data_IF_042371311917
#
_entry.id   IF_042371311917
#
_cell.length_a   1.000
_cell.length_b   1.000
_cell.length_c   1.000
_cell.angle_alpha   90.00
_cell.angle_beta   90.00
_cell.angle_gamma   90.00
#
_symmetry.space_group_name_H-M   'P 1'
#
loop_
_entity.id
_entity.type
_entity.pdbx_description
1 polymer ?
#
# COMPACT_ATOMS: atom_id res chain seq x y z
N UNK A 1 -31.15 46.06 -0.83
CA UNK A 1 -30.12 46.13 -2.04
C UNK A 1 -30.80 44.88 -2.60
N UNK A 2 -31.24 44.80 -3.98
CA UNK A 2 -31.82 43.69 -4.62
C UNK A 2 -30.65 43.58 -5.80
N UNK A 3 -29.75 42.30 -4.97
CA UNK A 3 -28.75 41.89 -6.09
C UNK A 3 -29.56 41.70 -7.83
N UNK A 4 -28.93 42.09 -8.39
CA UNK A 4 -29.82 41.81 -9.88
C UNK A 4 -28.55 40.90 -10.57
N UNK A 5 -29.36 40.37 -10.49
CA UNK A 5 -28.91 38.81 -11.33
C UNK A 5 -27.86 38.84 -12.20
N UNK A 6 -26.41 38.52 -12.04
CA UNK A 6 -25.63 38.49 -13.22
C UNK A 6 -26.28 38.59 -14.28
N UNK A 7 -25.72 39.52 -15.36
CA UNK A 7 -26.62 39.52 -16.70
C UNK A 7 -26.12 38.25 -17.50
N UNK A 8 -27.18 37.30 -17.79
CA UNK A 8 -26.94 36.10 -18.81
C UNK A 8 -26.42 36.17 -20.30
N UNK A 9 -25.16 36.88 -20.05
CA UNK A 9 -24.06 36.63 -21.48
C UNK A 9 -24.12 35.88 -22.20
N UNK A 10 -24.46 34.66 -21.74
CA UNK A 10 -24.38 32.91 -22.48
C UNK A 10 -25.53 33.13 -23.22
N UNK A 11 -26.38 33.16 -23.43
CA UNK A 11 -27.68 33.32 -24.23
C UNK A 11 -27.41 34.07 -25.49
N UNK A 12 -27.18 33.80 -26.66
CA UNK A 12 -27.09 34.88 -27.83
C UNK A 12 -28.44 35.23 -27.97
N UNK A 13 -28.34 36.29 -28.93
CA UNK A 13 -29.56 36.83 -29.50
C UNK A 13 -30.75 35.58 -30.16
N UNK A 14 -29.93 35.05 -30.61
CA UNK A 14 -31.07 33.52 -31.13
C UNK A 14 -31.82 32.99 -30.08
N UNK A 15 -31.39 33.35 -29.13
CA UNK A 15 -31.84 32.54 -27.48
C UNK A 15 -31.52 31.30 -27.52
N UNK A 16 -30.01 30.96 -28.52
CA UNK A 16 -29.36 29.71 -28.35
C UNK A 16 -28.21 29.97 -26.88
N UNK A 17 -27.83 28.52 -26.20
CA UNK A 17 -26.58 29.24 -25.39
C UNK A 17 -25.37 28.93 -26.07
N UNK A 18 -24.38 29.64 -25.36
CA UNK A 18 -22.73 29.96 -25.99
C UNK A 18 -22.12 29.46 -24.85
N UNK A 19 -21.97 28.19 -25.59
CA UNK A 19 -21.45 26.89 -24.21
C UNK A 19 -19.93 27.23 -23.53
N UNK A 20 -19.01 28.07 -24.36
CA UNK A 20 -17.76 28.63 -23.97
C UNK A 20 -18.25 29.89 -22.70
N UNK A 21 -19.42 30.58 -23.45
CA UNK A 21 -19.52 31.98 -22.38
C UNK A 21 -20.55 31.34 -21.19
N UNK A 22 -21.13 30.13 -21.29
CA UNK A 22 -21.89 29.40 -19.78
C UNK A 22 -20.43 29.04 -18.83
N UNK A 23 -19.71 28.28 -19.97
CA UNK A 23 -18.54 27.57 -18.85
C UNK A 23 -17.69 28.80 -18.07
N UNK A 24 -17.78 29.57 -18.46
CA UNK A 24 -16.99 30.94 -17.97
C UNK A 24 -17.56 31.67 -16.58
N UNK A 25 -19.08 31.69 -17.23
CA UNK A 25 -19.88 32.16 -15.86
C UNK A 25 -19.94 31.27 -14.91
N UNK A 26 -20.24 29.63 -15.16
CA UNK A 26 -20.14 28.54 -14.37
C UNK A 26 -19.43 28.35 -13.65
N UNK A 27 -18.07 28.66 -13.78
CA UNK A 27 -16.60 28.29 -13.18
C UNK A 27 -16.45 29.65 -12.42
N UNK A 28 -17.41 31.05 -12.96
CA UNK A 28 -17.01 32.14 -11.51
C UNK A 28 -18.00 31.88 -10.26
N UNK A 29 -18.76 31.00 -10.33
CA UNK A 29 -19.65 30.70 -9.31
C UNK A 29 -19.23 29.13 -8.10
N UNK A 30 -18.54 28.19 -9.40
CA UNK A 30 -17.61 27.16 -8.74
C UNK A 30 -16.49 27.40 -9.66
N UNK A 31 -15.49 27.85 -8.55
CA UNK A 31 -14.12 27.78 -9.09
C UNK A 31 -13.74 26.26 -9.01
N UNK A 32 -13.38 25.88 -10.20
CA UNK A 32 -12.73 24.07 -10.63
C UNK A 32 -11.56 24.30 -11.19
N UNK A 33 -10.45 23.57 -11.22
CA UNK A 33 -9.69 23.36 -12.16
C UNK A 33 -9.55 21.49 -12.76
N UNK A 34 -9.31 22.06 -14.00
CA UNK A 34 -9.70 20.00 -14.68
C UNK A 34 -7.55 19.45 -14.63
N UNK A 35 -7.78 18.43 -14.21
CA UNK A 35 -6.24 18.10 -14.40
C UNK A 35 -7.03 16.43 -14.85
N UNK A 36 -6.04 16.29 -16.33
CA UNK A 36 -6.26 14.54 -16.87
C UNK A 36 -7.79 14.76 -17.16
N UNK A 37 -8.52 15.37 -17.54
CA UNK A 37 -9.90 15.42 -18.18
C UNK A 37 -10.90 14.92 -16.25
N UNK A 38 -9.79 15.66 -15.48
CA UNK A 38 -11.11 15.55 -14.01
C UNK A 38 -11.11 16.30 -13.27
N UNK A 39 -12.43 16.82 -13.06
CA UNK A 39 -12.59 18.08 -11.97
C UNK A 39 -12.03 18.23 -11.19
N UNK A 40 -11.88 19.06 -10.49
CA UNK A 40 -11.42 19.07 -9.14
C UNK A 40 -11.65 20.50 -8.57
N UNK A 41 -12.09 20.81 -7.26
CA UNK A 41 -12.67 21.67 -6.57
C UNK A 41 -11.32 21.81 -4.96
N UNK A 42 -11.36 23.10 -4.59
CA UNK A 42 -10.93 23.29 -3.24
C UNK A 42 -10.79 22.01 -1.95
N UNK A 43 -11.99 21.53 -2.35
CA UNK A 43 -12.55 20.27 -1.22
C UNK A 43 -11.87 18.62 -2.27
N UNK A 44 -11.55 18.50 -3.10
CA UNK A 44 -10.73 17.77 -3.45
C UNK A 44 -11.64 17.20 -4.68
N UNK A 45 -11.03 16.13 -5.88
CA UNK A 45 -11.78 15.46 -6.76
C UNK A 45 -13.15 15.77 -7.07
N UNK A 46 -13.89 16.06 -8.12
CA UNK A 46 -15.51 15.79 -8.21
C UNK A 46 -15.43 14.25 -8.77
N UNK A 47 -15.66 13.25 -7.70
CA UNK A 47 -16.22 11.52 -7.83
C UNK A 47 -16.57 11.01 -8.99
N UNK A 48 -18.34 12.13 -8.82
CA UNK A 48 -19.13 11.58 -9.61
C UNK A 48 -19.88 13.62 -10.19
N UNK A 49 -19.84 13.39 -11.19
CA UNK A 49 -20.30 14.57 -12.22
C UNK A 49 -22.14 14.84 -12.22
N UNK A 50 -22.96 13.77 -11.59
CA UNK A 50 -23.78 13.85 -11.86
C UNK A 50 -24.85 15.12 -10.82
N UNK A 51 -23.99 15.34 -9.66
CA UNK A 51 -24.88 16.58 -8.98
C UNK A 51 -24.31 17.60 -9.90
N UNK A 52 -23.06 18.26 -10.46
CA UNK A 52 -22.81 18.84 -11.58
C UNK A 52 -23.78 19.17 -12.76
N UNK A 53 -24.09 18.02 -13.75
CA UNK A 53 -25.00 17.80 -14.13
C UNK A 53 -26.19 18.02 -14.10
N UNK A 54 -26.41 18.00 -12.64
CA UNK A 54 -28.02 18.26 -12.10
C UNK A 54 -28.45 19.98 -12.15
N UNK A 55 -27.11 20.75 -11.83
CA UNK A 55 -27.30 22.16 -11.59
C UNK A 55 -26.96 22.81 -12.69
N UNK A 56 -26.17 22.29 -14.02
CA UNK A 56 -26.14 22.88 -15.14
C UNK A 56 -27.31 22.69 -15.90
N UNK A 57 -28.34 21.59 -15.68
CA UNK A 57 -29.88 21.16 -16.31
C UNK A 57 -30.49 22.07 -15.71
N UNK A 58 -30.49 22.37 -14.33
CA UNK A 58 -31.74 23.48 -13.87
C UNK A 58 -31.34 24.81 -14.48
N UNK A 59 -30.04 25.54 -14.85
CA UNK A 59 -29.76 26.75 -15.34
C UNK A 59 -30.46 26.77 -16.59
N UNK A 60 -30.13 25.52 -17.60
CA UNK A 60 -30.32 25.61 -18.87
C UNK A 60 -31.74 25.10 -19.34
N UNK A 61 -32.39 24.98 -18.80
CA UNK A 61 -33.49 24.27 -19.13
C UNK A 61 -34.67 24.68 -20.03
N UNK A 62 -34.54 25.97 -19.67
CA UNK A 62 -35.79 27.09 -19.99
C UNK A 62 -35.27 27.65 -21.57
N UNK A 63 -33.63 27.12 -21.86
CA UNK A 63 -32.97 27.82 -23.11
C UNK A 63 -33.03 26.41 -23.94
N UNK A 64 -32.95 25.22 -23.54
CA UNK A 64 -32.39 24.34 -24.05
C UNK A 64 -33.59 23.06 -24.21
N UNK A 65 -34.22 23.01 -25.41
CA UNK A 65 -36.10 22.73 -25.87
C UNK A 65 -35.71 21.01 -26.41
N UNK A 66 -34.15 21.13 -27.09
CA UNK A 66 -33.91 19.51 -27.40
C UNK A 66 -32.67 19.34 -27.42
N UNK A 67 -32.52 17.86 -27.46
CA UNK A 67 -31.24 17.06 -27.22
C UNK A 67 -30.27 17.84 -25.87
N UNK A 68 -31.01 17.58 -24.96
CA UNK A 68 -30.49 18.58 -23.35
C UNK A 68 -29.47 17.82 -22.96
N UNK A 69 -29.47 16.46 -22.66
CA UNK A 69 -28.53 15.68 -22.03
C UNK A 69 -26.73 15.84 -23.18
N UNK A 70 -27.50 15.73 -24.43
CA UNK A 70 -26.09 15.73 -25.83
C UNK A 70 -25.77 17.61 -24.85
N UNK A 71 -25.93 18.38 -25.05
CA UNK A 71 -25.94 19.95 -24.50
C UNK A 71 -25.10 19.99 -23.24
N UNK A 72 -25.60 19.25 -22.27
CA UNK A 72 -24.89 19.29 -20.88
C UNK A 72 -23.69 18.74 -21.06
N UNK A 73 -23.41 17.14 -21.61
CA UNK A 73 -22.34 16.77 -21.91
C UNK A 73 -21.04 17.75 -22.99
N UNK A 74 -21.53 18.47 -23.75
CA UNK A 74 -20.56 19.46 -24.29
C UNK A 74 -20.56 20.57 -23.53
N UNK A 75 -21.53 20.91 -22.76
CA UNK A 75 -20.63 22.02 -21.41
C UNK A 75 -19.91 21.76 -20.94
N UNK A 76 -20.29 20.27 -20.33
CA UNK A 76 -19.32 19.83 -19.16
C UNK A 76 -17.50 19.83 -19.74
N UNK A 77 -18.10 19.54 -21.17
CA UNK A 77 -16.42 19.59 -21.92
C UNK A 77 -15.72 20.90 -22.31
N UNK A 78 -16.68 21.88 -21.96
CA UNK A 78 -16.40 23.04 -22.52
C UNK A 78 -15.90 23.71 -20.92
N UNK A 79 -16.69 23.17 -19.72
CA UNK A 79 -15.84 23.48 -18.45
C UNK A 79 -14.63 22.85 -18.23
N UNK A 80 -14.82 21.53 -18.73
CA UNK A 80 -13.08 21.04 -18.32
C UNK A 80 -11.78 21.94 -19.20
N UNK A 81 -12.62 22.20 -20.29
CA UNK A 81 -11.66 23.05 -21.35
C UNK A 81 -10.57 24.38 -20.92
N UNK A 82 -12.27 25.27 -20.41
CA UNK A 82 -11.98 26.25 -19.50
C UNK A 82 -11.13 26.36 -18.57
N UNK A 83 -11.09 25.52 -17.57
CA UNK A 83 -10.78 24.96 -16.59
C UNK A 83 -8.97 24.49 -16.53
N UNK A 84 -8.83 23.97 -17.99
CA UNK A 84 -7.96 23.17 -18.15
C UNK A 84 -6.22 23.52 -17.25
N UNK A 85 -5.57 22.61 -16.34
CA UNK A 85 -4.78 23.16 -15.87
C UNK A 85 -3.65 22.13 -15.62
N UNK A 86 -2.17 22.14 -15.08
CA UNK A 86 -1.52 21.05 -15.05
C UNK A 86 -1.70 21.04 -13.38
N UNK A 87 -1.32 19.36 -13.04
CA UNK A 87 -1.84 19.04 -11.72
C UNK A 87 -0.81 19.66 -10.60
N UNK A 88 -1.40 20.06 -9.32
CA UNK A 88 -0.13 20.48 -8.43
C UNK A 88 1.01 19.49 -8.39
N UNK A 89 1.81 20.42 -7.75
CA UNK A 89 2.80 19.03 -7.36
C UNK A 89 2.51 18.73 -6.26
N UNK A 90 3.28 17.48 -6.15
CA UNK A 90 2.67 16.66 -5.03
C UNK A 90 3.22 16.80 -3.69
N UNK A 91 3.14 17.64 -2.46
CA UNK A 91 3.50 18.36 -1.45
C UNK A 91 3.51 17.28 -0.46
N UNK A 92 4.98 17.47 0.24
CA UNK A 92 5.27 16.46 0.90
C UNK A 92 5.77 16.65 2.50
N UNK A 93 4.98 17.86 2.54
CA UNK A 93 5.50 18.95 3.95
C UNK A 93 4.00 18.82 4.63
N UNK A 94 2.81 18.68 4.21
CA UNK A 94 1.69 19.08 4.34
C UNK A 94 0.73 17.56 3.81
N UNK A 95 -0.53 18.20 5.12
CA UNK A 95 -1.89 17.08 4.88
C UNK A 95 -2.91 17.81 4.80
N UNK A 96 -3.92 17.57 3.54
CA UNK A 96 -4.90 18.62 3.06
C UNK A 96 -6.01 17.75 4.38
N UNK A 97 -6.47 18.37 4.80
CA UNK A 97 -7.78 17.81 5.69
C UNK A 97 -8.99 18.94 5.36
N UNK A 98 -10.20 18.38 5.56
CA UNK A 98 -11.47 18.99 5.28
C UNK A 98 -11.66 20.60 5.39
N UNK A 99 -11.23 20.88 6.84
CA UNK A 99 -11.41 22.30 6.78
C UNK A 99 -9.87 23.52 7.41
N UNK A 100 -8.66 22.81 6.56
CA UNK A 100 -7.74 23.55 5.78
C UNK A 100 -6.36 22.52 5.79
N UNK A 101 -5.12 23.06 5.84
CA UNK A 101 -4.15 22.02 5.68
C UNK A 101 -3.00 22.42 7.00
N UNK A 102 -2.68 21.25 7.22
CA UNK A 102 -1.62 20.60 8.36
C UNK A 102 -0.53 20.60 8.02
N UNK A 103 0.56 21.25 8.61
CA UNK A 103 1.97 21.18 8.26
C UNK A 103 3.04 20.30 9.17
N UNK A 104 3.96 19.36 8.76
CA UNK A 104 4.31 18.15 9.45
C UNK A 104 5.13 19.07 10.32
N UNK A 105 5.43 20.55 10.78
CA UNK A 105 5.89 20.90 11.74
C UNK A 105 5.01 21.32 13.13
N UNK A 106 3.77 21.24 12.81
CA UNK A 106 2.78 21.38 13.40
C UNK A 106 1.53 22.43 13.59
N UNK A 107 1.99 22.92 12.24
CA UNK A 107 1.04 24.20 11.97
C UNK A 107 0.14 23.81 11.40
N UNK A 108 -1.10 24.79 11.23
CA UNK A 108 -2.36 24.25 10.62
C UNK A 108 -3.15 25.65 10.43
N UNK A 109 -3.20 25.74 9.28
CA UNK A 109 -3.96 26.41 8.27
C UNK A 109 -6.02 26.65 7.87
N UNK A 110 -6.77 27.80 7.76
CA UNK A 110 -8.05 27.51 7.79
C UNK A 110 -7.95 27.37 6.17
N UNK A 111 -6.96 27.75 5.50
CA UNK A 111 -7.13 27.72 3.90
C UNK A 111 -6.75 27.03 3.40
N UNK A 112 -7.80 27.03 2.45
CA UNK A 112 -7.75 25.34 1.16
C UNK A 112 -7.05 25.48 -0.27
N UNK A 113 -6.07 24.78 -0.52
CA UNK A 113 -5.50 24.64 -1.64
C UNK A 113 -5.96 23.59 -2.66
N UNK A 114 -5.49 23.96 -3.68
CA UNK A 114 -5.97 22.67 -4.65
C UNK A 114 -4.83 21.97 -4.53
N UNK A 115 -5.28 20.01 -4.64
CA UNK A 115 -4.01 19.03 -4.01
C UNK A 115 -5.04 18.18 -4.73
N UNK A 116 -4.21 16.82 -4.55
CA UNK A 116 -4.46 15.36 -5.05
C UNK A 116 -5.47 14.88 -4.15
N UNK A 117 -4.95 15.13 -3.01
CA UNK A 117 -5.16 14.21 -1.88
C UNK A 117 -5.55 15.09 -0.57
N UNK A 118 -7.22 15.51 -0.79
CA UNK A 118 -7.84 16.25 0.55
C UNK A 118 -8.60 14.70 1.23
N UNK A 119 -8.20 14.82 2.65
CA UNK A 119 -8.80 13.83 3.49
C UNK A 119 -10.14 14.43 4.15
N UNK A 120 -11.46 13.47 4.10
CA UNK A 120 -12.26 13.77 4.79
C UNK A 120 -12.81 14.43 5.83
N UNK A 121 -11.56 14.03 6.50
CA UNK A 121 -11.75 14.47 8.37
C UNK A 121 -11.33 16.33 8.28
N UNK A 122 -11.84 16.58 9.78
CA UNK A 122 -11.48 17.81 10.03
C UNK A 122 -10.35 17.80 11.21
N UNK A 123 -9.05 18.21 10.87
CA UNK A 123 -8.29 18.59 11.77
C UNK A 123 -8.86 19.59 13.22
N UNK A 124 -9.19 19.31 14.58
CA UNK A 124 -9.57 19.54 15.45
C UNK A 124 -8.67 19.13 16.54
N UNK A 125 -7.92 20.48 16.94
CA UNK A 125 -6.52 20.24 18.47
C UNK A 125 -7.34 19.54 19.66
N UNK A 126 -8.98 20.26 19.89
CA UNK A 126 -9.52 19.71 21.20
C UNK A 126 -10.33 18.95 20.63
N UNK A 127 -10.26 17.61 19.89
CA UNK A 127 -11.14 16.68 19.71
C UNK A 127 -10.69 15.71 21.04
N UNK A 128 -11.79 14.79 21.26
CA UNK A 128 -12.19 14.08 22.42
C UNK A 128 -11.37 13.18 22.37
N UNK A 129 -10.60 12.43 23.36
CA UNK A 129 -9.69 11.27 23.31
C UNK A 129 -10.52 9.65 22.71
N UNK A 130 -10.21 9.22 21.72
CA UNK A 130 -9.75 8.20 21.07
C UNK A 130 -10.05 6.91 22.12
N UNK A 131 -10.54 7.36 23.06
CA UNK A 131 -10.64 5.75 23.87
C UNK A 131 -11.01 5.17 22.95
N UNK A 132 -12.53 4.69 22.66
CA UNK A 132 -12.92 3.15 22.04
C UNK A 132 -11.71 2.68 21.14
N UNK A 133 -11.10 3.87 20.27
CA UNK A 133 -10.16 3.15 19.19
C UNK A 133 -8.94 2.27 19.96
N UNK A 134 -8.39 3.07 20.98
CA UNK A 134 -7.29 2.84 22.00
C UNK A 134 -7.72 1.35 22.46
N UNK A 135 -8.97 1.34 23.14
CA UNK A 135 -9.57 0.30 23.78
C UNK A 135 -9.17 -1.07 22.95
N UNK A 136 -9.95 -0.70 21.63
CA UNK A 136 -10.23 -1.60 20.45
C UNK A 136 -8.58 -2.05 20.31
N UNK A 137 -7.50 -1.36 20.05
CA UNK A 137 -6.24 -1.69 19.75
C UNK A 137 -5.25 -2.77 20.64
N UNK A 138 -5.71 -2.18 22.12
CA UNK A 138 -5.21 -3.33 22.88
C UNK A 138 -5.76 -4.24 23.47
N UNK A 139 -6.99 -4.47 22.71
CA UNK A 139 -7.70 -5.74 22.21
C UNK A 139 -7.18 -6.66 21.49
N UNK A 140 -6.69 -5.74 20.45
CA UNK A 140 -6.35 -6.73 18.76
C UNK A 140 -4.73 -6.97 18.77
N UNK A 141 -3.94 -6.05 19.25
CA UNK A 141 -2.61 -6.48 19.18
C UNK A 141 -1.94 -6.19 20.87
N UNK A 142 -0.68 -6.40 20.78
CA UNK A 142 0.46 -6.32 21.94
C UNK A 142 0.71 -5.06 22.22
N UNK A 143 0.59 -4.16 23.11
CA UNK A 143 0.84 -2.95 24.02
C UNK A 143 2.37 -2.60 22.66
N UNK A 144 3.54 -3.57 22.76
CA UNK A 144 4.52 -3.22 22.06
C UNK A 144 4.63 -2.16 21.06
N UNK A 145 3.47 -3.16 20.17
CA UNK A 145 3.38 -3.11 18.80
C UNK A 145 1.89 -2.21 17.87
N UNK A 146 2.08 -0.92 19.08
CA UNK A 146 0.75 0.18 19.06
C UNK A 146 1.46 1.07 18.57
N UNK A 147 2.64 1.46 19.05
CA UNK A 147 3.24 2.64 18.30
C UNK A 147 3.98 2.41 16.72
N UNK A 148 4.33 0.97 16.30
CA UNK A 148 4.72 0.87 15.02
C UNK A 148 3.16 1.04 14.33
N UNK A 149 1.74 0.75 14.36
CA UNK A 149 0.83 0.93 13.53
C UNK A 149 0.40 2.45 13.70
N UNK A 150 0.29 3.04 14.68
CA UNK A 150 0.11 4.53 15.05
C UNK A 150 1.05 5.51 14.47
N UNK A 151 2.34 4.80 13.85
CA UNK A 151 3.30 5.56 13.16
C UNK A 151 3.09 5.20 11.31
N UNK A 152 3.03 4.26 11.18
CA UNK A 152 2.17 3.39 9.95
C UNK A 152 1.05 4.35 9.75
N UNK A 153 0.23 4.63 10.33
CA UNK A 153 -0.93 5.21 9.67
C UNK A 153 -0.82 6.51 9.29
N UNK A 154 -0.05 7.36 10.55
CA UNK A 154 0.27 8.87 10.60
C UNK A 154 1.31 9.08 9.28
N UNK A 155 2.47 8.04 8.65
CA UNK A 155 2.96 7.53 7.24
C UNK A 155 2.13 7.76 6.35
N UNK A 156 1.04 7.05 6.06
CA UNK A 156 0.00 6.83 4.54
C UNK A 156 -0.57 8.41 4.56
N UNK A 157 -0.70 9.42 5.63
CA UNK A 157 -1.21 11.10 5.45
C UNK A 157 -0.19 11.57 4.59
N UNK A 158 0.72 11.10 4.43
CA UNK A 158 1.58 12.17 3.44
C UNK A 158 2.32 11.16 2.14
N UNK A 159 2.01 12.05 1.03
CA UNK A 159 2.43 11.14 -0.05
C UNK A 159 4.31 11.13 -0.48
N UNK A 160 4.79 10.01 0.57
CA UNK A 160 5.77 10.30 0.94
C UNK A 160 6.39 8.67 0.85
N UNK A 161 7.41 8.19 0.15
CA UNK A 161 7.71 7.04 0.35
C UNK A 161 9.12 6.07 0.81
N UNK A 162 9.31 7.48 1.90
CA UNK A 162 11.13 7.54 2.28
C UNK A 162 10.74 6.46 3.15
N UNK A 163 9.79 5.53 4.20
CA UNK A 163 10.10 4.74 5.32
C UNK A 163 10.22 3.36 4.53
N UNK A 164 10.32 3.37 3.31
CA UNK A 164 9.45 2.15 2.54
C UNK A 164 9.13 0.67 3.18
N UNK A 165 7.98 0.74 3.31
CA UNK A 165 7.47 0.02 4.55
C UNK A 165 5.45 -0.04 3.66
N UNK A 166 5.86 -1.55 3.87
CA UNK A 166 4.61 -1.82 3.95
C UNK A 166 4.05 -2.30 5.48
N UNK A 167 2.86 -2.91 5.28
CA UNK A 167 1.87 -2.83 6.50
C UNK A 167 1.85 -4.69 6.49
N UNK A 168 2.13 -5.45 7.05
CA UNK A 168 1.19 -6.94 6.95
C UNK A 168 0.74 -7.13 8.50
N UNK A 169 -1.07 -7.18 8.75
CA UNK A 169 -1.29 -7.66 10.07
C UNK A 169 -1.66 -9.31 9.66
N UNK A 170 -1.15 -9.79 10.20
CA UNK A 170 -1.66 -11.78 10.21
C UNK A 170 -2.07 -12.35 11.71
N UNK A 171 -3.38 -12.41 11.45
CA UNK A 171 -4.05 -13.42 12.62
C UNK A 171 -4.86 -14.53 12.75
N UNK A 172 -5.28 -15.40 13.35
CA UNK A 172 -6.08 -16.05 13.21
C UNK A 172 -7.43 -16.66 12.25
N UNK A 173 -8.11 -15.20 12.24
CA UNK A 173 -9.44 -14.85 11.57
C UNK A 173 -9.86 -14.81 12.80
N UNK A 174 -11.30 -13.47 12.62
CA UNK A 174 -11.90 -13.20 13.87
C UNK A 174 -11.55 -12.30 15.04
N UNK A 175 -10.53 -12.07 14.88
CA UNK A 175 -10.04 -10.83 15.73
C UNK A 175 -10.46 -9.39 15.54
N UNK A 176 -10.38 -8.98 14.78
CA UNK A 176 -11.41 -7.72 14.10
C UNK A 176 -9.84 -6.60 13.22
N UNK A 177 -9.28 -7.33 12.36
CA UNK A 177 -8.72 -6.77 11.64
C UNK A 177 -9.08 -5.69 10.40
N UNK A 178 -9.96 -6.20 10.42
CA UNK A 178 -11.15 -5.55 9.10
C UNK A 178 -11.61 -4.10 9.66
N UNK A 179 -11.75 -4.06 10.98
CA UNK A 179 -12.12 -2.92 11.88
C UNK A 179 -11.70 -1.81 11.63
N UNK A 180 -9.80 -1.91 11.41
CA UNK A 180 -8.90 -1.37 11.23
C UNK A 180 -9.11 -0.45 9.88
N UNK A 181 -9.22 -1.30 8.65
CA UNK A 181 -9.57 -1.16 7.43
C UNK A 181 -10.97 0.05 7.18
N UNK A 182 -11.76 -0.14 7.84
CA UNK A 182 -13.23 0.49 7.93
C UNK A 182 -13.00 2.21 8.58
N UNK A 183 -11.97 2.05 9.64
CA UNK A 183 -11.64 3.12 10.30
C UNK A 183 -10.78 4.36 9.14
N UNK A 184 -9.63 3.11 9.19
CA UNK A 184 -8.54 4.05 7.96
C UNK A 184 -9.42 4.84 6.57
N UNK A 185 -10.66 3.87 6.08
CA UNK A 185 -11.60 4.74 5.00
C UNK A 185 -12.77 6.03 5.35
N UNK A 186 -12.94 6.23 6.69
CA UNK A 186 -13.16 7.17 7.73
C UNK A 186 -12.23 8.70 7.03
N UNK A 187 -11.32 8.41 7.68
CA UNK A 187 -9.99 9.11 7.36
C UNK A 187 -9.69 9.33 6.24
N UNK A 188 -9.37 8.38 5.37
CA UNK A 188 -8.73 8.51 3.66
C UNK A 188 -9.56 9.13 2.85
N UNK A 189 -11.02 8.89 3.23
CA UNK A 189 -11.88 8.92 2.28
C UNK A 189 -11.52 8.21 0.81
N UNK A 190 -11.75 9.14 -0.28
CA UNK A 190 -11.29 8.56 -1.68
C UNK A 190 -10.10 8.64 -2.08
N UNK A 191 -8.65 9.24 -0.95
CA UNK A 191 -7.39 8.94 -1.07
C UNK A 191 -7.25 7.09 -1.10
N UNK A 192 -8.19 6.35 -0.96
CA UNK A 192 -8.11 5.15 0.00
C UNK A 192 -8.40 4.12 -1.52
N UNK A 193 -7.45 3.51 -1.63
CA UNK A 193 -8.31 2.09 -2.51
C UNK A 193 -8.27 1.39 -1.68
N UNK A 194 -9.40 0.38 -1.79
CA UNK A 194 -9.81 -0.83 -1.32
C UNK A 194 -9.36 -1.95 -2.78
N UNK A 195 -8.62 -2.89 -2.71
CA UNK A 195 -8.56 -3.80 -3.55
C UNK A 195 -7.58 -4.94 -3.29
N UNK A 196 -6.77 -6.09 -3.90
CA UNK A 196 -6.43 -6.83 -3.75
C UNK A 196 -4.94 -6.50 -4.11
N UNK A 197 -3.53 -7.04 -3.03
CA UNK A 197 -2.27 -6.72 -3.31
C UNK A 197 -2.03 -7.72 -4.89
N UNK A 198 -2.53 -8.62 -4.94
CA UNK A 198 -1.70 -9.81 -5.85
C UNK A 198 -2.30 -9.17 -7.44
N UNK A 199 -3.60 -8.48 -7.57
CA UNK A 199 -4.47 -7.72 -8.54
C UNK A 199 -2.91 -6.81 -8.78
N UNK A 200 -2.50 -6.05 -7.84
CA UNK A 200 -1.36 -4.96 -8.22
C UNK A 200 -0.42 -5.43 -9.05
N UNK A 201 0.15 -7.13 -8.21
CA UNK A 201 1.34 -7.41 -9.09
C UNK A 201 1.03 -8.12 -10.44
N UNK A 202 -0.19 -8.48 -10.50
CA UNK A 202 -0.25 -9.36 -11.44
C UNK A 202 -0.54 -8.67 -12.98
N UNK A 203 -1.66 -7.56 -12.52
CA UNK A 203 -2.48 -6.66 -13.65
C UNK A 203 -1.93 -5.38 -13.96
N UNK A 204 -0.83 -5.47 -14.80
CA UNK A 204 -0.49 -3.92 -15.05
C UNK A 204 -1.59 -2.86 -15.51
N UNK A 205 -2.64 -2.83 -15.59
CA UNK A 205 -3.64 -2.10 -15.41
C UNK A 205 -3.97 -1.36 -14.19
N UNK A 206 -4.06 -2.44 -13.52
CA UNK A 206 -4.48 -2.07 -11.81
C UNK A 206 -3.80 -1.28 -11.20
N UNK A 207 -1.98 -0.56 -11.50
CA UNK A 207 -1.73 -0.13 -11.15
C UNK A 207 -2.16 1.67 -11.00
N UNK A 208 -2.83 1.29 -12.34
CA UNK A 208 -3.14 2.95 -13.00
C UNK A 208 -4.60 3.16 -11.76
N UNK A 209 -5.35 2.65 -11.18
CA UNK A 209 -6.29 2.60 -10.18
C UNK A 209 -5.74 3.11 -8.87
N UNK A 210 -4.37 3.10 -8.52
CA UNK A 210 -3.56 3.58 -7.34
C UNK A 210 -2.88 5.19 -7.51
N UNK A 211 -3.20 5.99 -9.23
CA UNK A 211 -2.74 6.99 -9.54
C UNK A 211 -3.85 8.19 -8.19
N UNK A 212 -3.10 8.94 -7.89
CA UNK A 212 -3.30 10.10 -6.73
C UNK A 212 -4.58 9.40 -5.06
N UNK A 213 -3.70 7.87 -4.81
CA UNK A 213 -4.01 7.18 -4.04
C UNK A 213 -2.97 7.16 -3.00
N UNK A 214 -3.21 7.47 -1.68
CA UNK A 214 -2.68 6.96 -0.11
C UNK A 214 -1.75 6.12 -0.05
N UNK A 215 -3.15 5.41 0.31
CA UNK A 215 -3.11 3.90 1.11
C UNK A 215 -4.08 3.05 -0.18
N UNK A 216 -3.64 1.95 -0.33
CA UNK A 216 -4.39 1.00 -0.55
C UNK A 216 -4.67 -0.20 0.78
N UNK A 217 -5.49 -0.29 1.00
CA UNK A 217 -6.23 -1.63 1.66
C UNK A 217 -6.64 -3.03 1.20
N UNK A 218 -6.24 -4.54 1.30
CA UNK A 218 -6.10 -5.22 1.08
C UNK A 218 -6.75 -6.15 2.65
N UNK A 219 -7.91 -5.51 2.56
CA UNK A 219 -8.45 -6.58 3.87
C UNK A 219 -8.41 -8.41 3.62
N UNK A 220 -8.64 -9.05 3.33
CA UNK A 220 -8.71 -10.36 2.60
C UNK A 220 -7.52 -11.21 1.86
N UNK A 221 -5.76 -10.50 2.12
CA UNK A 221 -4.62 -10.85 1.29
C UNK A 221 -4.72 -12.66 1.81
N UNK A 222 -4.52 -13.12 0.52
CA UNK A 222 -4.44 -14.45 0.98
C UNK A 222 -2.66 -14.33 0.68
N UNK A 223 -2.02 -14.81 1.70
CA UNK A 223 -0.51 -15.37 1.66
C UNK A 223 -0.16 -16.00 0.65
N UNK A 224 -0.58 -16.67 -0.19
CA UNK A 224 -0.45 -18.16 -0.89
C UNK A 224 -0.36 -17.32 -2.34
N UNK A 225 -0.78 -16.72 -2.51
CA UNK A 225 -1.32 -16.11 -3.80
C UNK A 225 -0.09 -14.96 -4.40
N UNK A 226 1.04 -14.44 -3.81
CA UNK A 226 1.89 -13.69 -4.28
C UNK A 226 3.44 -14.76 -4.62
N UNK A 227 2.86 -15.20 -5.82
CA UNK A 227 4.54 -16.11 -6.26
C UNK A 227 5.61 -14.94 -6.79
N UNK A 228 5.59 -14.05 -7.09
CA UNK A 228 6.31 -12.67 -7.49
C UNK A 228 6.02 -11.05 -6.60
N UNK A 229 6.42 -10.30 -6.34
CA UNK A 229 6.62 -9.23 -5.81
C UNK A 229 7.47 -8.16 -6.21
N UNK A 230 7.63 -8.37 -7.36
CA UNK A 230 8.59 -7.08 -8.27
C UNK A 230 8.19 -5.95 -8.39
N UNK A 231 6.87 -5.57 -8.73
CA UNK A 231 6.19 -4.48 -8.53
C UNK A 231 5.56 -4.07 -7.31
N UNK A 232 5.10 -4.86 -6.54
CA UNK A 232 5.04 -4.19 -4.42
C UNK A 232 6.52 -3.91 -3.99
N UNK A 233 7.08 -4.24 -4.39
CA UNK A 233 8.49 -3.53 -4.37
C UNK A 233 8.99 -2.77 -4.86
N UNK A 234 9.24 -3.04 -5.80
CA UNK A 234 9.10 -1.06 -6.61
C UNK A 234 8.22 0.23 -6.39
N UNK A 235 6.83 -0.34 -6.25
CA UNK A 235 5.91 0.44 -5.44
C UNK A 235 6.55 1.61 -4.13
N UNK A 236 6.67 0.44 -3.28
CA UNK A 236 6.90 0.39 -1.68
C UNK A 236 8.32 1.59 -1.69
N UNK A 237 8.92 1.42 -2.90
CA UNK A 237 10.00 2.04 -2.89
C UNK A 237 10.34 3.45 -3.87
N UNK A 238 9.06 3.47 -4.35
CA UNK A 238 9.14 4.05 -5.59
C UNK A 238 9.48 5.66 -5.51
N UNK A 239 10.49 5.83 -5.80
CA UNK A 239 11.18 7.98 -5.64
C UNK A 239 10.94 8.46 -7.00
N UNK A 240 10.50 7.70 -8.13
CA UNK A 240 10.77 8.38 -9.30
C UNK A 240 9.33 7.60 -10.32
N UNK A 241 9.43 8.10 -11.44
CA UNK A 241 8.15 7.83 -12.51
C UNK A 241 8.12 6.46 -13.13
N UNK A 242 7.15 5.47 -13.04
CA UNK A 242 6.70 4.55 -13.90
C UNK A 242 6.02 4.75 -14.13
N UNK A 243 5.85 3.27 -15.50
CA UNK A 243 4.47 3.22 -16.23
C UNK A 243 3.52 3.20 -15.76
N UNK A 244 2.58 4.17 -16.10
CA UNK A 244 0.88 3.72 -15.48
C UNK A 244 0.26 3.62 -17.13
N UNK A 245 -0.17 2.30 -17.16
CA UNK A 245 -0.96 1.90 -18.34
C UNK A 245 -2.67 1.58 -17.95
N UNK A 246 -3.42 2.42 -18.88
CA UNK A 246 -4.89 2.40 -18.84
C UNK A 246 -5.37 1.78 -20.32
N UNK A 247 -5.91 1.06 -20.10
CA UNK A 247 -6.84 0.28 -20.74
C UNK A 247 -7.72 1.10 -22.62
N UNK A 248 -7.03 0.74 -23.71
CA UNK A 248 -7.16 1.44 -24.68
C UNK A 248 -6.94 3.12 -24.45
N UNK A 249 -5.46 3.09 -24.14
CA UNK A 249 -4.67 4.42 -24.33
C UNK A 249 -3.59 4.09 -23.94
N UNK A 250 -2.48 4.97 -24.69
CA UNK A 250 -1.21 4.84 -24.50
C UNK A 250 -0.51 5.11 -23.12
N UNK A 251 0.50 4.32 -22.92
CA UNK A 251 1.01 4.30 -21.42
C UNK A 251 1.51 5.62 -21.36
N UNK A 252 1.45 6.13 -19.64
CA UNK A 252 2.40 7.50 -19.22
C UNK A 252 3.12 7.43 -18.11
N UNK A 253 4.24 8.25 -18.46
CA UNK A 253 5.04 8.19 -16.80
C UNK A 253 4.15 8.92 -15.77
N UNK A 254 4.21 8.11 -14.61
CA UNK A 254 3.45 8.80 -13.56
C UNK A 254 3.81 8.36 -12.06
N UNK A 255 3.54 9.42 -10.85
CA UNK A 255 4.59 8.95 -9.84
C UNK A 255 3.12 8.46 -9.02
N UNK A 256 3.41 7.01 -8.36
CA UNK A 256 2.36 6.53 -7.74
C UNK A 256 3.43 6.46 -6.13
N UNK A 257 2.41 6.84 -4.94
CA UNK A 257 3.17 7.04 -3.65
C UNK A 257 2.28 6.33 -2.96
N UNK A 258 1.39 5.46 -3.08
CA UNK A 258 0.48 4.38 -2.33
C UNK A 258 1.14 3.90 -1.09
N UNK A 259 0.84 3.34 -0.37
CA UNK A 259 1.29 2.67 0.89
C UNK A 259 0.41 1.12 0.75
N UNK A 260 0.64 0.25 1.50
CA UNK A 260 -0.17 -1.11 1.68
C UNK A 260 -0.35 -1.54 2.91
N UNK A 261 -1.59 -1.88 3.30
CA UNK A 261 -2.20 -1.96 4.25
C UNK A 261 -2.74 -3.58 4.17
N UNK A 262 -2.06 -4.22 5.07
CA UNK A 262 -2.80 -6.16 4.25
C UNK A 262 -2.98 -6.83 5.04
N UNK A 263 -4.55 -7.03 5.21
CA UNK A 263 -4.85 -7.97 6.35
C UNK A 263 -5.01 -9.59 6.19
N UNK A 264 -4.00 -10.51 6.36
CA UNK A 264 -4.52 -11.73 6.29
C UNK A 264 -4.75 -12.56 7.46
N UNK A 265 -5.01 -13.61 7.04
CA UNK A 265 -5.30 -14.72 7.89
C UNK A 265 -4.26 -15.94 7.86
N UNK A 266 -4.23 -16.90 8.95
CA UNK A 266 -2.88 -17.88 8.55
C UNK A 266 -1.41 -17.53 9.13
N UNK A 267 -0.75 -18.61 8.53
CA UNK A 267 0.62 -18.72 9.48
C UNK A 267 1.31 -17.73 8.51
N UNK A 268 2.54 -17.25 9.16
CA UNK A 268 3.51 -16.28 9.00
C UNK A 268 4.55 -16.67 7.61
N UNK A 269 3.90 -17.79 7.76
CA UNK A 269 5.20 -18.96 6.71
C UNK A 269 4.36 -18.71 5.27
N UNK A 270 3.39 -18.45 5.39
CA UNK A 270 2.96 -18.74 3.59
C UNK A 270 3.42 -17.49 2.64
N UNK A 271 4.13 -16.43 3.14
CA UNK A 271 4.37 -15.49 2.01
C UNK A 271 5.17 -16.46 0.92
N UNK A 272 5.10 -16.46 0.15
CA UNK A 272 5.69 -16.61 -1.42
C UNK A 272 7.22 -16.33 -1.66
N UNK A 273 7.00 -14.82 -1.42
CA UNK A 273 8.46 -14.34 -1.75
C UNK A 273 9.57 -14.43 -0.79
N UNK A 274 10.32 -15.20 -0.70
CA UNK A 274 11.14 -14.98 0.00
C UNK A 274 12.14 -14.45 -0.07
N UNK A 275 12.37 -13.50 -0.57
CA UNK A 275 13.57 -12.63 -1.03
C UNK A 275 13.43 -11.73 0.13
N UNK A 276 14.94 -11.72 0.64
CA UNK A 276 15.44 -10.50 1.59
C UNK A 276 14.62 -9.35 1.33
N UNK A 277 14.95 -8.32 0.15
CA UNK A 277 14.04 -7.49 -0.23
C UNK A 277 12.81 -7.59 -0.32
N UNK A 278 12.11 -8.62 -0.18
CA UNK A 278 10.41 -8.24 0.20
C UNK A 278 10.06 -8.28 1.63
N UNK A 279 11.34 -8.63 2.57
CA UNK A 279 10.90 -9.15 4.05
C UNK A 279 11.24 -7.96 4.92
N UNK A 280 12.22 -7.27 3.85
CA UNK A 280 13.30 -5.81 4.45
C UNK A 280 11.81 -4.50 4.39
N UNK A 281 10.87 -5.31 3.62
CA UNK A 281 9.73 -3.72 3.11
C UNK A 281 8.40 -3.83 3.95
N UNK A 282 8.53 -5.33 4.99
CA UNK A 282 7.57 -5.52 5.77
C UNK A 282 7.54 -4.91 7.09
N UNK A 283 6.37 -4.42 7.41
CA UNK A 283 6.18 -3.78 9.05
C UNK A 283 5.50 -5.10 9.21
N UNK A 284 5.85 -6.17 9.78
CA UNK A 284 4.89 -7.46 9.84
C UNK A 284 4.35 -7.36 11.80
N UNK A 285 3.50 -7.00 11.95
CA UNK A 285 2.37 -7.29 13.11
C UNK A 285 1.51 -8.16 12.99
N UNK A 286 1.43 -8.88 14.59
CA UNK A 286 1.11 -10.41 14.69
C UNK A 286 -0.22 -9.19 15.86
N UNK A 287 -1.82 -10.00 15.21
CA UNK A 287 -2.98 -9.81 16.78
C UNK A 287 -2.96 -10.86 17.40
N UNK A 288 -3.42 -10.74 18.98
CA UNK A 288 -3.60 -11.80 19.99
C UNK A 288 -4.95 -12.12 19.32
N UNK A 289 -4.89 -13.84 20.23
CA UNK A 289 -5.94 -14.37 20.10
C UNK A 289 -7.72 -13.56 20.40
N UNK A 290 -8.20 -13.88 19.82
CA UNK A 290 -9.59 -14.23 20.23
C UNK A 290 -9.98 -14.44 21.46
N UNK A 291 -10.35 -14.10 22.42
CA UNK A 291 -10.88 -14.43 23.89
C UNK A 291 -12.03 -15.33 23.61
N UNK A 292 -11.56 -16.29 24.21
CA UNK A 292 -12.54 -17.17 24.47
C UNK A 292 -13.76 -16.55 25.04
N UNK A 293 -15.18 -16.77 24.18
CA UNK A 293 -16.31 -16.43 25.03
C UNK A 293 -16.94 -14.77 24.56
N UNK A 294 -15.70 -14.01 24.12
CA UNK A 294 -15.97 -12.62 23.80
C UNK A 294 -17.35 -12.33 23.16
N UNK A 295 -18.33 -11.54 23.41
CA UNK A 295 -19.19 -11.45 22.58
C UNK A 295 -18.81 -9.94 21.80
N UNK A 296 -18.74 -9.97 20.04
CA UNK A 296 -18.72 -8.93 19.24
C UNK A 296 -19.64 -7.78 19.72
N UNK A 297 -18.94 -6.61 19.56
CA UNK A 297 -19.74 -5.26 19.85
C UNK A 297 -20.46 -4.76 18.55
N UNK A 298 -22.00 -4.89 18.03
CA UNK A 298 -22.41 -4.64 16.26
C UNK A 298 -22.34 -3.19 16.55
N UNK A 299 -21.98 -1.81 17.10
CA UNK A 299 -21.59 -0.69 17.08
C UNK A 299 -20.60 0.03 17.49
N UNK A 300 -19.13 -1.62 17.31
CA UNK A 300 -17.66 -0.88 17.49
C UNK A 300 -17.49 -0.11 16.76
N UNK A 301 -17.87 -0.33 15.31
CA UNK A 301 -17.52 0.92 14.05
C UNK A 301 -17.90 2.23 14.22
N UNK A 302 -19.35 2.05 14.40
CA UNK A 302 -20.20 3.37 15.24
C UNK A 302 -19.43 4.42 15.96
N UNK A 303 -19.23 3.48 17.38
CA UNK A 303 -18.93 4.35 18.71
C UNK A 303 -16.84 4.70 17.77
N UNK A 304 -16.07 3.90 17.40
CA UNK A 304 -15.03 4.24 16.58
C UNK A 304 -14.91 5.72 15.69
N UNK A 305 -15.73 5.18 14.83
CA UNK A 305 -16.12 6.52 13.99
C UNK A 305 -16.45 7.85 14.22
N UNK A 306 -16.87 7.74 15.60
CA UNK A 306 -17.47 9.28 16.57
C UNK A 306 -16.18 9.80 16.78
N UNK A 307 -15.26 8.79 16.88
CA UNK A 307 -13.84 9.11 17.85
C UNK A 307 -13.09 9.84 16.92
N UNK A 308 -13.17 9.53 15.15
CA UNK A 308 -12.44 10.04 14.13
C UNK A 308 -11.31 11.24 13.62
N UNK A 309 -11.95 12.35 14.62
CA UNK A 309 -10.96 13.53 14.95
C UNK A 309 -10.24 13.12 15.75
N UNK A 310 -10.20 12.43 16.73
CA UNK A 310 -9.12 12.00 17.66
C UNK A 310 -8.26 11.18 17.16
N UNK A 311 -8.31 10.16 16.79
CA UNK A 311 -7.84 9.23 15.53
C UNK A 311 -6.62 9.87 14.76
N UNK A 312 -7.09 11.01 14.27
CA UNK A 312 -6.31 11.65 13.44
C UNK A 312 -4.86 12.12 14.34
N UNK A 313 -5.37 13.24 15.32
CA UNK A 313 -4.32 13.88 16.16
C UNK A 313 -3.79 12.07 16.41
N UNK A 314 -4.22 11.29 17.12
CA UNK A 314 -3.36 10.15 17.18
C UNK A 314 -2.44 9.45 16.08
N UNK A 315 -3.07 9.42 15.24
CA UNK A 315 -2.10 9.22 13.66
C UNK A 315 -0.99 10.61 13.60
N UNK A 316 -1.56 11.40 13.43
CA UNK A 316 -0.60 12.83 13.47
C UNK A 316 0.75 12.90 14.61
N UNK A 317 0.67 12.04 15.86
CA UNK A 317 1.85 12.05 16.41
C UNK A 317 2.37 10.80 16.43
N UNK A 318 2.25 10.11 16.00
CA UNK A 318 2.75 8.69 15.27
C UNK A 318 3.88 9.27 13.86
N UNK A 319 3.05 10.33 12.89
CA UNK A 319 3.86 10.88 12.07
C UNK A 319 5.00 11.73 12.39
N UNK A 320 4.71 12.34 13.46
CA UNK A 320 5.50 13.35 14.15
C UNK A 320 6.90 12.35 14.72
N UNK A 321 6.34 11.78 15.78
CA UNK A 321 7.42 10.26 15.83
C UNK A 321 8.47 9.75 14.97
N UNK A 322 7.73 9.37 13.59
CA UNK A 322 8.24 9.10 12.47
C UNK A 322 9.27 9.29 11.87
N UNK A 323 8.79 10.91 11.57
CA UNK A 323 9.72 11.85 10.87
C UNK A 323 10.75 12.53 11.86
N UNK A 324 10.93 12.41 13.27
CA UNK A 324 12.08 12.84 14.11
C UNK A 324 12.62 11.61 14.24
N UNK A 325 12.00 10.16 14.03
CA UNK A 325 13.20 9.51 14.11
C UNK A 325 14.09 8.89 12.25
N UNK A 326 13.65 10.06 11.42
CA UNK A 326 14.04 9.59 9.95
C UNK A 326 13.57 8.46 9.13
N UNK A 327 12.17 8.68 9.47
CA UNK A 327 11.66 8.00 8.92
C UNK A 327 11.70 5.99 9.12
N UNK A 328 12.58 5.71 10.32
CA UNK A 328 12.51 4.79 10.68
C UNK A 328 11.21 4.14 12.10
N UNK A 329 10.85 3.26 11.61
CA UNK A 329 9.86 2.70 12.89
C UNK A 329 9.91 2.47 13.99
N UNK A 330 9.10 2.55 15.26
CA UNK A 330 9.41 1.89 16.44
C UNK A 330 9.25 0.54 15.92
N UNK A 331 10.27 -0.55 15.93
CA UNK A 331 10.14 -1.44 16.08
C UNK A 331 10.40 -2.71 17.58
N UNK A 332 9.08 -2.89 18.14
CA UNK A 332 9.69 -3.81 18.65
C UNK A 332 9.86 -5.31 18.81
N UNK A 333 10.52 -5.85 20.13
CA UNK A 333 11.64 -6.91 19.90
C UNK A 333 10.00 -8.35 19.48
N UNK A 334 8.80 -8.26 19.79
CA UNK A 334 8.22 -8.96 19.15
C UNK A 334 7.91 -9.05 17.72
N UNK A 335 7.76 -7.86 16.67
CA UNK A 335 7.83 -7.24 15.40
C UNK A 335 9.40 -8.00 14.91
N UNK A 336 10.05 -7.68 15.00
CA UNK A 336 11.46 -8.24 15.10
C UNK A 336 11.63 -9.90 14.88
N UNK A 337 11.30 -10.44 15.84
CA UNK A 337 10.90 -11.88 16.46
C UNK A 337 9.82 -12.49 15.12
N UNK A 338 8.71 -11.73 14.76
CA UNK A 338 8.26 -12.59 13.81
C UNK A 338 8.21 -12.11 12.81
N UNK A 339 9.05 -11.47 12.17
CA UNK A 339 10.14 -10.91 10.78
C UNK A 339 10.81 -12.23 10.83
N UNK A 340 11.80 -12.12 11.82
CA UNK A 340 12.91 -13.51 12.02
C UNK A 340 12.52 -14.78 11.27
N UNK A 341 11.10 -14.95 11.95
CA UNK A 341 10.80 -16.15 12.20
C UNK A 341 9.71 -16.40 10.83
N UNK A 342 9.22 -15.23 10.50
CA UNK A 342 9.25 -15.54 8.91
C UNK A 342 9.56 -15.87 8.27
N UNK A 343 10.93 -15.10 8.01
CA UNK A 343 12.48 -15.49 7.16
C UNK A 343 12.28 -16.82 7.40
N UNK A 344 12.48 -17.20 8.31
CA UNK A 344 13.35 -18.70 8.88
C UNK A 344 12.80 -19.52 8.15
N UNK A 345 11.33 -19.60 8.66
CA UNK A 345 10.56 -20.45 8.02
C UNK A 345 9.94 -20.52 6.62
N UNK A 346 10.42 -18.93 5.89
CA UNK A 346 9.94 -19.00 4.88
C UNK A 346 10.94 -19.64 3.65
N UNK A 347 12.46 -19.41 4.45
CA UNK A 347 13.62 -19.89 4.04
C UNK A 347 13.94 -21.65 4.10
N UNK A 348 13.63 -22.49 3.58
CA UNK A 348 13.78 -23.75 3.75
C UNK A 348 15.16 -24.05 3.91
N UNK A 349 15.61 -23.47 2.83
CA UNK A 349 17.46 -23.29 2.86
C UNK A 349 17.98 -23.06 4.33
N UNK A 350 17.40 -22.14 4.87
CA UNK A 350 18.24 -22.02 6.31
C UNK A 350 17.58 -23.15 7.23
N UNK A 351 17.07 -23.36 6.86
CA UNK A 351 15.87 -25.07 7.97
C UNK A 351 16.85 -26.05 7.55
N UNK A 352 17.17 -26.42 6.72
CA UNK A 352 18.30 -27.30 5.77
C UNK A 352 19.39 -26.95 6.30
N UNK A 353 20.50 -25.41 6.32
CA UNK A 353 21.46 -25.20 7.08
C UNK A 353 21.39 -25.59 8.42
N UNK A 354 20.48 -24.95 9.47
CA UNK A 354 20.49 -25.48 11.03
C UNK A 354 19.99 -27.32 11.15
N UNK A 355 19.95 -28.27 10.12
CA UNK A 355 19.61 -29.66 10.45
C UNK A 355 21.10 -30.26 10.64
N UNK A 356 20.94 -31.45 11.70
CA UNK A 356 22.01 -32.25 11.94
C UNK A 356 21.60 -33.36 11.03
N UNK A 357 22.80 -34.48 10.20
CA UNK A 357 22.45 -35.57 9.59
C UNK A 357 22.42 -35.27 7.93
N UNK A 358 22.96 -34.38 7.39
CA UNK A 358 22.93 -33.91 5.69
C UNK A 358 24.01 -33.31 5.00
N UNK A 359 24.83 -32.78 6.10
CA UNK A 359 26.08 -32.37 5.96
C UNK A 359 27.69 -31.80 6.97
N UNK A 360 28.49 -32.21 6.92
CA UNK A 360 29.37 -31.12 7.55
C UNK A 360 30.03 -30.28 7.32
N UNK A 361 30.35 -29.01 8.09
CA UNK A 361 31.64 -28.03 8.29
C UNK A 361 32.83 -28.96 8.72
N UNK A 362 33.51 -29.19 7.35
CA UNK A 362 34.66 -29.77 7.64
C UNK A 362 35.70 -28.89 6.88
N UNK A 363 36.81 -28.71 7.63
CA UNK A 363 38.46 -28.06 6.62
C UNK A 363 38.83 -29.06 5.68
N UNK A 364 38.48 -28.24 4.65
CA UNK A 364 39.71 -28.91 3.43
C UNK A 364 38.93 -29.76 3.06
N UNK A 365 37.43 -30.48 3.57
CA UNK A 365 36.42 -30.96 2.68
C UNK A 365 36.21 -30.20 1.13
N UNK A 366 35.90 -30.44 -0.03
CA UNK A 366 35.30 -29.87 -1.06
C UNK A 366 33.67 -30.78 -1.70
N UNK A 367 32.93 -30.15 -1.91
CA UNK A 367 31.59 -30.33 -2.66
C UNK A 367 31.38 -29.75 -3.74
N UNK A 368 30.98 -30.33 -5.12
CA UNK A 368 30.05 -30.16 -5.75
C UNK A 368 29.26 -29.30 -5.49
N UNK A 369 28.73 -28.30 -6.46
CA UNK A 369 27.36 -27.68 -6.16
C UNK A 369 25.89 -28.07 -6.64
N UNK A 370 26.25 -29.26 -7.39
CA UNK A 370 25.66 -30.34 -7.65
C UNK A 370 25.13 -31.25 -6.82
N UNK A 371 25.93 -31.80 -5.94
CA UNK A 371 26.11 -32.69 -4.84
C UNK A 371 25.52 -32.07 -3.57
N UNK A 372 25.79 -31.15 -2.99
CA UNK A 372 25.00 -30.35 -2.20
C UNK A 372 23.69 -29.96 -2.52
N UNK A 373 23.24 -29.39 -3.68
CA UNK A 373 22.03 -29.64 -3.82
C UNK A 373 21.21 -30.52 -3.47
N UNK A 374 21.20 -32.10 -4.15
CA UNK A 374 21.25 -33.09 -3.89
C UNK A 374 20.79 -33.73 -2.65
N UNK A 375 21.60 -33.06 -1.91
CA UNK A 375 21.48 -33.03 -0.40
C UNK A 375 20.61 -32.77 0.03
N UNK A 376 20.75 -31.23 -0.46
CA UNK A 376 19.17 -30.52 -0.09
C UNK A 376 17.64 -30.54 -0.72
N UNK A 377 17.73 -31.74 -1.44
CA UNK A 377 16.79 -32.02 -2.21
C UNK A 377 16.32 -33.22 -1.29
N UNK A 378 16.89 -33.56 -0.95
CA UNK A 378 16.61 -35.13 -0.15
C UNK A 378 16.24 -34.78 1.23
N UNK A 379 16.67 -33.69 1.92
CA UNK A 379 16.10 -33.23 3.32
C UNK A 379 14.75 -32.02 2.77
N UNK A 380 14.68 -31.66 1.76
CA UNK A 380 13.32 -31.40 1.61
C UNK A 380 12.64 -32.76 1.47
N UNK A 381 12.70 -33.77 0.62
CA UNK A 381 11.42 -34.73 0.76
C UNK A 381 11.23 -35.31 2.45
N UNK A 382 12.26 -35.45 2.55
CA UNK A 382 12.77 -35.94 4.22
C UNK A 382 11.42 -35.43 4.90
N UNK A 383 11.47 -33.46 4.69
CA UNK A 383 10.55 -32.97 5.65
C UNK A 383 9.25 -32.25 5.41
N UNK A 384 8.91 -33.26 3.92
CA UNK A 384 7.92 -32.75 3.50
C UNK A 384 7.77 -31.43 2.57
N UNK A 385 8.97 -30.70 2.09
CA UNK A 385 9.34 -29.63 1.80
C UNK A 385 9.47 -29.47 0.25
N UNK A 386 9.09 -28.66 -0.44
CA UNK A 386 9.60 -28.53 -1.67
C UNK A 386 10.76 -27.76 -2.12
N UNK A 387 11.62 -28.27 -2.94
CA UNK A 387 13.07 -27.57 -3.05
C UNK A 387 13.25 -26.29 -3.42
N UNK A 388 13.44 -25.50 -3.56
CA UNK A 388 13.80 -24.42 -4.45
C UNK A 388 14.74 -24.59 -5.49
N UNK A 389 14.68 -24.07 -6.36
CA UNK A 389 15.28 -24.12 -7.47
C UNK A 389 17.08 -23.55 -7.10
N UNK A 390 17.74 -25.16 -7.69
CA UNK A 390 19.49 -25.01 -7.82
C UNK A 390 19.95 -23.58 -7.44
N UNK A 391 19.58 -22.69 -8.36
CA UNK A 391 20.50 -21.01 -8.92
C UNK A 391 20.14 -20.51 -7.56
N UNK A 392 18.80 -20.66 -6.85
CA UNK A 392 18.15 -19.75 -5.56
C UNK A 392 19.43 -20.43 -4.12
N UNK A 393 19.92 -22.09 -4.44
CA UNK A 393 19.86 -22.72 -3.11
C UNK A 393 21.33 -22.11 -3.48
N UNK A 394 22.02 -22.24 -4.37
CA UNK A 394 23.86 -21.64 -4.69
C UNK A 394 24.07 -20.30 -4.49
N UNK A 395 23.02 -19.56 -4.70
CA UNK A 395 22.99 -17.88 -4.56
C UNK A 395 22.91 -17.59 -3.02
N UNK A 396 22.43 -18.30 -2.51
CA UNK A 396 22.00 -18.29 -1.32
C UNK A 396 23.17 -18.73 -0.22
N UNK A 397 23.94 -19.40 -0.45
CA UNK A 397 25.14 -19.89 0.07
C UNK A 397 25.73 -19.21 -0.74
N UNK A 398 26.11 -18.55 -1.66
CA UNK A 398 27.43 -17.85 -2.06
C UNK A 398 27.42 -16.36 -0.91
N UNK A 399 25.99 -15.84 -0.94
CA UNK A 399 25.84 -14.83 -0.15
C UNK A 399 25.97 -14.92 1.50
N UNK A 400 26.37 -15.83 2.08
CA UNK A 400 25.96 -16.56 3.36
C UNK A 400 27.31 -17.10 3.65
N UNK A 401 28.06 -17.14 2.72
CA UNK A 401 29.69 -17.98 2.73
C UNK A 401 30.38 -17.65 4.18
N UNK A 402 30.97 -16.57 4.48
CA UNK A 402 30.99 -16.09 5.89
C UNK A 402 30.44 -16.51 7.33
N UNK A 403 29.29 -16.57 6.90
CA UNK A 403 28.97 -17.01 8.28
C UNK A 403 28.79 -18.15 8.15
N UNK A 404 28.56 -19.31 7.16
CA UNK A 404 28.50 -20.55 7.54
C UNK A 404 29.79 -20.88 7.30
N UNK A 405 31.33 -20.14 7.30
CA UNK A 405 32.51 -20.65 7.13
C UNK A 405 32.81 -21.54 5.77
N UNK A 406 32.26 -21.76 4.70
CA UNK A 406 32.48 -21.75 3.49
C UNK A 406 33.23 -21.22 2.36
N UNK A 407 33.26 -21.94 1.18
CA UNK A 407 34.00 -20.68 0.55
C UNK A 407 33.06 -21.11 -1.04
N UNK A 408 32.81 -20.45 -2.09
CA UNK A 408 32.54 -20.59 -3.10
C UNK A 408 33.58 -20.86 -3.94
N UNK A 409 34.10 -21.87 -4.99
CA UNK A 409 34.93 -22.04 -6.08
C UNK A 409 34.27 -22.08 -7.18
N UNK A 410 34.67 -21.55 -8.43
CA UNK A 410 33.99 -21.98 -9.88
C UNK A 410 34.71 -23.37 -10.25
N UNK A 411 36.07 -23.18 -9.29
CA UNK A 411 36.72 -24.55 -9.93
C UNK A 411 37.28 -25.66 -8.78
N UNK A 412 36.04 -25.62 -8.03
CA UNK A 412 36.30 -26.44 -6.61
C UNK A 412 36.88 -27.75 -6.83
N UNK A 413 36.14 -28.41 -8.03
CA UNK A 413 36.77 -29.74 -7.98
C UNK A 413 36.90 -30.52 -9.66
N UNK A 414 38.41 -29.74 -10.19
CA UNK A 414 38.25 -30.37 -11.31
C UNK A 414 37.77 -28.82 -12.19
N UNK A 415 36.68 -29.13 -12.95
CA UNK A 415 36.62 -27.99 -13.30
C UNK A 415 34.79 -27.56 -13.06
N UNK A 416 34.80 -28.47 -12.18
CA UNK A 416 33.17 -28.29 -11.55
C UNK A 416 32.91 -27.12 -10.53
N UNK A 417 32.05 -26.52 -10.32
CA UNK A 417 32.19 -25.50 -9.09
C UNK A 417 31.61 -26.18 -8.36
N UNK A 418 31.62 -25.44 -7.47
CA UNK A 418 31.33 -26.27 -5.81
C UNK A 418 31.78 -25.43 -4.85
N UNK A 419 32.17 -25.65 -3.24
CA UNK A 419 32.13 -25.39 -1.96
C UNK A 419 33.40 -25.90 -1.34
N UNK A 420 34.41 -25.26 -0.77
CA UNK A 420 35.05 -25.67 0.29
C UNK A 420 34.80 -25.54 1.47
N UNK A 421 35.34 -26.50 2.05
CA UNK A 421 34.81 -26.63 3.43
C UNK A 421 33.52 -27.38 3.97
N UNK A 422 32.76 -28.62 2.84
CA UNK A 422 31.36 -28.93 3.18
C UNK A 422 31.49 -30.12 2.65
N UNK A 423 31.43 -31.46 3.51
CA UNK A 423 31.65 -32.47 3.40
C UNK A 423 30.04 -33.12 3.20
N UNK A 424 29.71 -34.00 2.02
CA UNK A 424 28.01 -34.28 2.12
C UNK A 424 28.62 -35.98 1.40
N UNK A 425 29.87 -36.56 1.48
CA UNK A 425 29.20 -37.83 0.92
C UNK A 425 29.09 -39.06 1.55
N UNK A 426 28.54 -38.56 2.47
CA UNK A 426 28.15 -39.63 3.68
C UNK A 426 26.63 -39.93 3.71
N UNK A 427 26.54 -38.49 2.74
CA UNK A 427 24.80 -37.88 2.91
C UNK A 427 24.09 -37.93 1.05
N UNK A 428 24.85 -38.26 0.40
CA UNK A 428 24.54 -38.29 -0.79
C UNK A 428 23.36 -39.62 -0.93
N UNK A 429 22.23 -38.89 -2.05
CA UNK A 429 21.40 -40.40 -1.83
C UNK A 429 21.70 -41.26 -2.87
N UNK A 430 21.69 -42.71 -2.49
CA UNK A 430 21.51 -43.58 -3.68
C UNK A 430 20.41 -43.40 -4.71
N UNK A 431 21.23 -43.32 -5.69
CA UNK A 431 20.20 -43.18 -7.37
C UNK A 431 18.68 -44.04 -6.85
N UNK A 432 17.66 -42.88 -6.19
CA UNK A 432 16.48 -42.94 -6.33
C UNK A 432 15.91 -41.83 -7.10
N UNK A 433 15.04 -41.87 -8.00
CA UNK A 433 14.59 -40.81 -9.40
C UNK A 433 13.74 -39.72 -8.51
N UNK A 434 13.70 -38.57 -8.60
CA UNK A 434 13.26 -37.45 -7.84
C UNK A 434 11.78 -37.82 -8.20
N UNK A 435 10.96 -38.26 -7.16
CA UNK A 435 9.23 -37.62 -7.62
C UNK A 435 8.54 -36.21 -8.01
N UNK A 436 9.75 -35.55 -8.56
CA UNK A 436 9.33 -34.38 -9.09
C UNK A 436 10.11 -34.37 -10.59
N UNK A 437 10.14 -35.37 -11.23
CA UNK A 437 10.41 -35.15 -12.83
C UNK A 437 8.82 -35.91 -13.35
#
# INVERSE_FOLDING_TARGET
>A
MQHSAPARNWVGDNGKIIEPLFADYFLSLHPMRCFQGRLFTVDGMVEDEAPLKKEIYEQIRYYATTSVARRIEHIVQAIKLACASEPPEIQTDRIHVRNGTYFVDGHFTPEKEYCMNRLPIAYVPEAPAQTRWLQFLNELLYEEDIPALQEYIGYCLLPVTKAQKMLLMVGKGGEGKSRIGLILRELFGSSMYTGSLQKVETNRFARADLEYKLLLVDDDMKTEALPQTNNIKTLVTLEDKIDIERKGQQSVQGTLYVRFACFGNGNLHALYDKSNGFYRRQLLLTTKEKPVGRVDDPFLIDKMRNEKEGILLWALEGLHRLIRNNYRFTISERTAANLKEAMEQGNNILGFLKSEGYFEIRQGAKCKSTDFYKVYERWCLDNLEKPLAASTFIHHLKDNQKSLGIVYDDKCIGTNRGFHNVDVDLFLPIDVPSPWD
#
